data_IF_596462041462
#
_entry.id   IF_596462041462
#
_cell.length_a   1.000
_cell.length_b   1.000
_cell.length_c   1.000
_cell.angle_alpha   90.00
_cell.angle_beta   90.00
_cell.angle_gamma   90.00
#
_symmetry.space_group_name_H-M   'P 1'
#
loop_
_entity.id
_entity.type
_entity.pdbx_description
1 polymer ?
#
# COMPACT_ATOMS: atom_id res chain seq x y z
N UNK A 1 -7.31 9.69 -1.65
CA UNK A 1 -7.86 9.56 -0.56
C UNK A 1 -6.54 9.51 0.15
N UNK A 2 -4.99 9.17 0.57
CA UNK A 2 -3.95 9.78 1.06
C UNK A 2 -3.74 10.79 0.89
N UNK A 3 -4.04 11.85 -0.48
CA UNK A 3 -3.34 13.04 -0.30
C UNK A 3 -4.76 14.13 -0.34
N UNK A 4 -5.72 13.40 0.61
CA UNK A 4 -6.76 14.44 1.13
C UNK A 4 -7.90 14.51 -0.44
N UNK A 5 -8.14 13.82 -1.26
CA UNK A 5 -8.42 13.76 -2.19
C UNK A 5 -10.45 12.73 -2.04
N UNK A 6 -11.14 13.42 -2.05
CA UNK A 6 -12.13 13.13 -2.07
C UNK A 6 -12.69 11.49 -3.16
N UNK A 7 -12.96 10.45 -3.08
CA UNK A 7 -12.94 9.58 -4.14
C UNK A 7 -14.23 8.85 -4.29
N UNK A 8 -14.25 8.73 -5.61
CA UNK A 8 -15.42 8.06 -6.13
C UNK A 8 -15.20 6.46 -6.44
N UNK A 9 -15.48 5.22 -6.25
CA UNK A 9 -14.53 4.14 -6.67
C UNK A 9 -15.84 3.03 -6.94
N UNK A 10 -15.66 2.40 -7.64
CA UNK A 10 -16.55 1.41 -7.58
C UNK A 10 -17.11 0.85 -6.61
N UNK A 11 -18.46 0.00 -6.67
CA UNK A 11 -18.93 -0.71 -5.36
C UNK A 11 -18.61 -2.20 -6.00
N UNK A 12 -17.87 -3.08 -6.78
CA UNK A 12 -17.56 -4.14 -7.13
C UNK A 12 -15.74 -4.55 -6.65
N UNK A 13 -15.58 -5.40 -6.16
CA UNK A 13 -14.59 -5.63 -5.80
C UNK A 13 -14.05 -4.64 -4.54
N UNK A 14 -12.28 -4.68 -4.19
CA UNK A 14 -11.68 -4.44 -3.85
C UNK A 14 -11.69 -3.04 -2.97
N UNK A 15 -12.39 -2.20 -3.69
CA UNK A 15 -12.36 -0.65 -3.22
C UNK A 15 -13.62 -0.33 -1.91
N UNK A 16 -14.99 -1.47 -2.55
CA UNK A 16 -16.19 -1.55 -1.76
C UNK A 16 -15.22 -1.83 0.01
N UNK A 17 -14.32 -2.89 0.12
CA UNK A 17 -14.06 -2.64 1.77
C UNK A 17 -13.03 -1.51 1.86
N UNK A 18 -12.70 -0.48 0.96
CA UNK A 18 -11.81 0.03 1.27
C UNK A 18 -12.17 1.55 2.07
N UNK A 19 -13.52 1.59 0.63
CA UNK A 19 -14.56 3.06 0.79
C UNK A 19 -15.68 2.91 1.96
N UNK A 20 -15.82 3.35 3.07
CA UNK A 20 -17.57 3.73 3.81
C UNK A 20 -18.36 4.32 3.06
N UNK A 21 -19.03 4.37 2.17
CA UNK A 21 -20.05 5.16 1.20
C UNK A 21 -20.64 6.58 2.71
N UNK A 22 -20.61 7.73 1.69
CA UNK A 22 -20.71 8.76 2.47
C UNK A 22 -20.12 9.68 3.57
N UNK A 23 -18.89 8.35 3.98
CA UNK A 23 -17.96 8.69 4.71
C UNK A 23 -16.64 8.92 4.61
N UNK A 24 -15.62 8.08 3.77
CA UNK A 24 -15.10 8.02 3.61
C UNK A 24 -14.53 8.49 2.16
N UNK A 25 -15.80 8.30 1.58
CA UNK A 25 -15.65 8.46 0.16
C UNK A 25 -16.71 8.15 -0.24
N UNK A 26 -17.12 7.83 -1.79
CA UNK A 26 -18.38 7.03 -2.71
C UNK A 26 -18.04 6.21 -3.43
N UNK A 27 -19.27 5.48 -3.19
CA UNK A 27 -19.70 4.19 -4.18
C UNK A 27 -20.31 4.24 -5.54
N UNK A 28 -19.91 4.06 -6.32
CA UNK A 28 -20.23 4.23 -7.91
C UNK A 28 -20.49 2.72 -8.57
N UNK A 29 -21.24 2.51 -9.32
CA UNK A 29 -21.59 1.27 -9.96
C UNK A 29 -21.59 1.64 -11.51
N UNK A 30 -20.48 0.31 -11.77
CA UNK A 30 -20.05 0.79 -13.49
C UNK A 30 -20.92 0.11 -14.18
N UNK A 31 -22.03 -0.77 -13.74
CA UNK A 31 -22.89 -1.03 -15.02
C UNK A 31 -23.76 0.24 -15.12
N UNK A 32 -24.18 0.81 -14.44
CA UNK A 32 -25.16 1.95 -14.08
C UNK A 32 -24.78 3.33 -13.90
N UNK A 33 -24.52 4.05 -15.51
CA UNK A 33 -23.53 4.98 -15.52
C UNK A 33 -23.91 6.24 -14.76
N UNK A 34 -25.63 6.20 -15.15
CA UNK A 34 -26.70 7.08 -14.76
C UNK A 34 -26.91 7.70 -13.64
N UNK A 35 -26.94 6.54 -12.85
CA UNK A 35 -26.39 6.57 -11.06
C UNK A 35 -25.41 7.16 -10.78
N UNK A 36 -24.31 6.84 -11.57
CA UNK A 36 -22.78 7.38 -10.90
C UNK A 36 -22.81 8.90 -11.43
N UNK A 37 -23.10 8.83 -12.56
CA UNK A 37 -23.15 10.83 -12.89
C UNK A 37 -23.80 11.23 -11.80
N UNK A 38 -25.11 10.95 -11.66
CA UNK A 38 -26.10 11.65 -10.29
C UNK A 38 -25.50 11.90 -8.94
N UNK A 39 -24.58 10.94 -8.50
CA UNK A 39 -24.10 10.80 -7.35
C UNK A 39 -22.58 11.64 -7.53
N UNK A 40 -21.80 11.80 -8.57
CA UNK A 40 -21.13 12.68 -8.13
C UNK A 40 -21.60 14.22 -8.47
N UNK A 41 -22.60 14.51 -9.45
CA UNK A 41 -23.12 15.59 -9.48
C UNK A 41 -23.94 16.25 -8.04
N UNK A 42 -24.58 14.99 -7.53
CA UNK A 42 -25.19 15.66 -5.82
C UNK A 42 -24.11 15.87 -5.03
N UNK A 43 -22.51 15.44 -4.86
CA UNK A 43 -21.51 15.80 -4.26
C UNK A 43 -21.29 17.29 -4.66
N UNK A 44 -21.09 17.59 -5.92
CA UNK A 44 -20.53 18.67 -6.06
C UNK A 44 -21.66 19.81 -5.63
N UNK A 45 -22.66 19.65 -6.14
CA UNK A 45 -23.87 20.20 -5.49
C UNK A 45 -23.74 20.52 -3.99
N UNK A 46 -23.73 19.66 -3.25
CA UNK A 46 -23.26 19.77 -1.53
C UNK A 46 -22.21 20.36 -1.18
N UNK A 47 -21.18 20.35 -2.11
CA UNK A 47 -19.77 20.99 -2.27
C UNK A 47 -20.20 22.75 -2.49
N UNK A 48 -21.00 22.96 -3.27
CA UNK A 48 -21.09 24.17 -3.99
C UNK A 48 -21.76 24.95 -2.54
N UNK A 49 -23.07 24.50 -1.91
CA UNK A 49 -23.91 24.77 -0.78
C UNK A 49 -23.04 24.46 0.48
N UNK A 50 -22.01 23.59 1.09
CA UNK A 50 -21.24 24.07 2.03
C UNK A 50 -19.78 23.52 1.50
N UNK A 51 -19.32 24.90 1.63
CA UNK A 51 -17.53 24.30 1.20
C UNK A 51 -16.49 23.58 2.19
N UNK A 52 -17.05 23.57 3.59
CA UNK A 52 -16.62 22.33 4.42
C UNK A 52 -17.08 20.90 4.28
N UNK A 53 -18.10 20.56 3.27
CA UNK A 53 -18.26 19.53 3.48
C UNK A 53 -17.30 18.42 2.51
N UNK A 54 -16.12 19.40 1.49
CA UNK A 54 -14.87 18.50 0.63
C UNK A 54 -14.29 18.01 1.63
N UNK A 55 -13.91 19.48 2.78
CA UNK A 55 -12.46 19.19 3.81
C UNK A 55 -13.49 17.72 4.86
N UNK A 56 -14.72 17.71 5.29
CA UNK A 56 -15.19 16.77 5.88
C UNK A 56 -14.60 15.44 5.52
N UNK A 57 -14.96 15.29 4.13
CA UNK A 57 -15.05 14.06 3.23
C UNK A 57 -13.19 13.58 3.19
N UNK A 58 -12.83 14.72 2.90
CA UNK A 58 -11.37 14.39 2.95
C UNK A 58 -10.62 14.17 4.17
N UNK A 59 -10.88 14.23 4.93
CA UNK A 59 -10.26 14.62 6.54
C UNK A 59 -10.72 12.91 6.83
N UNK A 60 -11.62 12.44 6.58
CA UNK A 60 -12.34 11.00 6.83
C UNK A 60 -11.91 9.91 6.06
N UNK A 61 -11.43 10.54 4.68
CA UNK A 61 -10.58 9.89 3.74
C UNK A 61 -9.09 9.32 3.93
N UNK A 62 -8.54 10.62 4.64
CA UNK A 62 -7.21 10.19 5.24
C UNK A 62 -7.17 9.36 6.41
N UNK A 63 -8.15 9.56 7.29
CA UNK A 63 -8.23 8.91 8.53
C UNK A 63 -8.47 7.71 8.29
N UNK A 64 -9.00 6.76 7.26
CA UNK A 64 -9.40 5.46 7.00
C UNK A 64 -8.21 5.04 6.60
N UNK A 65 -7.41 5.59 5.94
CA UNK A 65 -6.09 5.00 5.39
C UNK A 65 -4.83 4.85 6.43
N UNK A 66 -4.87 6.18 7.62
CA UNK A 66 -4.43 5.69 8.43
C UNK A 66 -4.12 4.58 9.68
N UNK A 67 -5.76 4.51 9.49
CA UNK A 67 -6.47 3.48 10.35
C UNK A 67 -6.21 1.91 9.86
N UNK A 68 -6.22 2.07 8.24
CA UNK A 68 -6.46 0.46 7.74
C UNK A 68 -5.15 0.53 6.56
N UNK A 69 -4.52 0.96 6.29
CA UNK A 69 -3.85 1.44 4.96
C UNK A 69 -2.39 1.56 4.93
N UNK A 70 -1.53 1.76 6.35
CA UNK A 70 -0.03 1.56 6.35
C UNK A 70 0.66 0.41 6.03
N UNK A 71 1.36 1.13 5.74
CA UNK A 71 2.90 0.25 5.55
C UNK A 71 3.45 -0.92 7.19
N UNK A 72 3.54 0.62 7.81
CA UNK A 72 3.73 -0.02 9.81
C UNK A 72 2.69 -0.78 9.50
N UNK A 73 1.51 -0.59 9.64
CA UNK A 73 0.20 -1.65 10.45
C UNK A 73 0.87 -3.42 9.12
N UNK A 74 0.71 -3.17 8.52
CA UNK A 74 1.19 -4.31 7.80
C UNK A 74 2.63 -4.92 8.19
N UNK A 75 3.60 -4.30 8.09
CA UNK A 75 4.90 -5.10 8.32
C UNK A 75 4.35 -5.46 9.97
N UNK A 76 3.88 -5.17 10.67
CA UNK A 76 3.92 -5.33 12.12
C UNK A 76 2.78 -6.54 12.47
N UNK A 77 1.50 -6.99 11.19
CA UNK A 77 0.92 -7.94 11.17
C UNK A 77 1.55 -8.78 10.58
N UNK A 78 2.00 -8.67 9.33
CA UNK A 78 3.39 -9.53 8.85
C UNK A 78 4.25 -10.48 9.84
N UNK A 79 4.49 -10.15 10.07
CA UNK A 79 5.47 -10.69 11.85
C UNK A 79 5.13 -11.35 12.32
N UNK A 80 3.74 -11.10 12.70
CA UNK A 80 3.33 -11.88 13.93
C UNK A 80 2.69 -12.85 13.60
N UNK A 81 1.97 -12.91 12.11
CA UNK A 81 1.52 -13.87 11.34
C UNK A 81 2.41 -14.93 11.03
N UNK A 82 3.71 -14.09 10.40
CA UNK A 82 4.52 -15.00 10.16
C UNK A 82 5.41 -16.14 11.16
N UNK A 83 5.16 -15.52 12.30
CA UNK A 83 6.04 -16.37 13.75
C UNK A 83 5.04 -17.25 14.17
N UNK A 84 3.34 -16.94 14.11
CA UNK A 84 2.97 -17.34 14.51
C UNK A 84 2.29 -18.74 13.52
N UNK A 85 2.56 -18.88 12.31
CA UNK A 85 2.25 -19.40 11.30
C UNK A 85 3.40 -20.39 10.88
N UNK A 86 4.91 -19.96 11.37
CA UNK A 86 6.36 -20.42 11.61
C UNK A 86 6.04 -21.66 12.72
N UNK A 87 5.67 -21.02 13.75
CA UNK A 87 5.44 -22.18 14.72
C UNK A 87 4.40 -23.27 14.61
N UNK A 88 3.27 -23.14 13.67
CA UNK A 88 2.31 -23.87 13.69
C UNK A 88 2.88 -24.86 12.65
N UNK A 89 3.26 -24.62 11.64
CA UNK A 89 4.54 -25.13 10.81
C UNK A 89 5.33 -26.10 11.16
N UNK A 90 5.69 -26.00 12.42
CA UNK A 90 6.60 -26.93 13.05
C UNK A 90 5.76 -27.96 13.93
N UNK A 91 4.45 -27.85 14.44
CA UNK A 91 3.90 -28.25 15.66
C UNK A 91 3.08 -29.49 14.19
N UNK A 92 2.31 -29.15 12.92
CA UNK A 92 1.41 -29.93 12.04
C UNK A 92 2.45 -30.55 11.00
N UNK A 93 3.84 -31.09 11.28
CA UNK A 93 4.31 -31.46 9.92
C UNK A 93 4.13 -32.54 9.54
N UNK A 94 3.47 -33.56 10.30
CA UNK A 94 3.45 -34.95 10.10
C UNK A 94 1.63 -34.96 9.13
N UNK A 95 0.77 -34.17 9.89
CA UNK A 95 -0.84 -33.93 9.17
C UNK A 95 -0.43 -33.08 7.87
N UNK A 96 0.90 -32.55 7.44
CA UNK A 96 1.06 -31.74 6.79
C UNK A 96 1.52 -32.56 5.30
N UNK A 97 2.57 -33.40 5.42
CA UNK A 97 2.61 -34.82 4.80
C UNK A 97 1.78 -35.38 3.34
N UNK A 98 0.81 -35.99 4.08
CA UNK A 98 -0.40 -36.31 2.83
C UNK A 98 -1.07 -35.22 2.06
N UNK A 99 -1.24 -34.12 2.85
CA UNK A 99 -1.29 -32.96 1.86
C UNK A 99 -0.46 -32.22 1.01
N UNK A 100 0.89 -32.68 0.72
CA UNK A 100 1.77 -32.04 0.24
C UNK A 100 2.46 -33.56 -0.51
N UNK A 101 1.93 -34.84 -0.71
CA UNK A 101 1.90 -35.43 -1.13
C UNK A 101 0.58 -35.43 -2.87
N UNK A 102 -0.64 -35.17 -2.04
CA UNK A 102 -1.68 -34.67 -2.88
C UNK A 102 -1.32 -33.50 -3.61
N UNK A 103 -0.79 -32.12 -3.35
CA UNK A 103 -0.63 -30.96 -4.23
C UNK A 103 0.56 -31.86 -5.44
N UNK A 104 2.00 -32.39 -4.29
CA UNK A 104 2.80 -32.61 -5.63
C UNK A 104 1.76 -33.71 -6.47
N UNK A 105 1.21 -34.58 -6.37
CA UNK A 105 0.16 -35.14 -7.40
C UNK A 105 -0.49 -34.48 -8.15
N UNK A 106 -1.61 -33.45 -8.05
CA UNK A 106 -1.83 -32.74 -8.87
C UNK A 106 -0.58 -31.55 -9.97
N UNK A 107 0.40 -31.29 -8.54
CA UNK A 107 1.29 -30.58 -9.84
C UNK A 107 1.79 -31.10 -11.20
N UNK A 108 1.91 -32.60 -10.76
CA UNK A 108 2.66 -33.20 -11.75
C UNK A 108 1.90 -33.64 -12.70
N UNK A 109 0.80 -34.29 -12.13
CA UNK A 109 -0.40 -34.79 -13.30
C UNK A 109 -1.62 -33.92 -13.83
N UNK A 110 -1.38 -32.64 -13.46
CA UNK A 110 -2.41 -31.49 -14.35
C UNK A 110 -1.87 -30.57 -14.75
N UNK A 111 -1.12 -29.77 -13.74
CA UNK A 111 -0.66 -28.67 -14.09
C UNK A 111 0.47 -28.47 -14.65
N UNK A 112 1.57 -29.61 -14.93
CA UNK A 112 2.71 -29.44 -15.81
C UNK A 112 2.54 -29.98 -16.96
N UNK A 113 1.30 -30.95 -17.27
CA UNK A 113 0.96 -31.28 -18.78
C UNK A 113 0.38 -29.69 -19.58
N UNK A 114 -0.65 -28.80 -18.41
CA UNK A 114 -0.87 -27.93 -19.06
C UNK A 114 0.05 -26.84 -19.40
N UNK A 115 1.04 -26.46 -18.80
CA UNK A 115 1.97 -25.50 -19.00
C UNK A 115 2.79 -25.92 -20.71
N UNK A 116 3.23 -27.44 -20.86
CA UNK A 116 3.62 -27.81 -22.07
C UNK A 116 2.81 -27.40 -23.32
N UNK A 117 1.89 -27.18 -23.26
CA UNK A 117 0.84 -26.67 -23.90
C UNK A 117 0.64 -25.43 -24.34
N UNK A 118 1.21 -24.73 -23.44
CA UNK A 118 1.08 -23.67 -23.68
C UNK A 118 2.27 -22.84 -24.57
N UNK A 119 2.35 -22.75 -25.51
CA UNK A 119 3.15 -21.96 -26.42
C UNK A 119 3.79 -20.76 -25.84
N UNK A 120 5.22 -20.77 -25.41
CA UNK A 120 6.02 -19.95 -25.17
C UNK A 120 6.10 -19.11 -26.80
N UNK A 121 6.06 -18.05 -26.94
CA UNK A 121 6.61 -16.54 -27.83
C UNK A 121 8.39 -16.83 -27.75
N UNK A 122 8.71 -17.51 -28.62
CA UNK A 122 9.99 -17.73 -28.73
C UNK A 122 10.09 -15.95 -29.21
N UNK A 123 10.94 -15.34 -28.63
CA UNK A 123 11.56 -14.28 -28.84
C UNK A 123 11.91 -14.01 -30.73
N UNK A 124 11.10 -14.75 -31.28
CA UNK A 124 11.55 -14.21 -33.07
C UNK A 124 11.64 -12.20 -32.76
N UNK A 125 12.98 -12.16 -33.10
CA UNK A 125 13.18 -10.47 -33.10
C UNK A 125 11.74 -9.80 -33.97
N UNK A 126 12.27 -9.15 -33.81
CA UNK A 126 10.63 -7.92 -34.18
C UNK A 126 11.20 -7.15 -35.59
N UNK A 127 10.99 -7.73 -36.50
CA UNK A 127 10.37 -7.13 -37.57
C UNK A 127 9.23 -7.05 -38.08
N UNK A 128 7.95 -7.97 -37.94
CA UNK A 128 6.77 -8.41 -38.24
C UNK A 128 5.76 -7.69 -37.66
N UNK A 129 5.85 -7.10 -36.59
CA UNK A 129 4.79 -6.27 -35.29
C UNK A 129 5.18 -5.14 -36.30
N UNK A 130 6.02 -4.43 -36.37
CA UNK A 130 5.96 -3.05 -36.60
C UNK A 130 5.78 -3.22 -38.33
N UNK A 131 5.83 -4.30 -39.22
CA UNK A 131 4.94 -4.08 -40.64
C UNK A 131 3.64 -3.79 -40.74
N UNK A 132 2.75 -4.31 -39.34
CA UNK A 132 1.15 -4.26 -39.37
C UNK A 132 1.10 -2.97 -38.59
N UNK A 133 1.44 -2.16 -37.80
CA UNK A 133 1.07 -0.86 -37.79
C UNK A 133 1.42 0.13 -38.65
N UNK A 134 2.30 -0.15 -39.48
CA UNK A 134 2.27 0.40 -40.52
C UNK A 134 1.36 1.08 -41.60
N UNK A 135 0.33 -0.11 -41.53
CA UNK A 135 -0.74 -0.33 -42.40
C UNK A 135 -2.13 0.12 -41.86
N UNK A 136 -1.99 0.91 -40.75
CA UNK A 136 -2.86 1.46 -39.50
C UNK A 136 -2.76 3.16 -39.40
N UNK A 137 -1.62 3.47 -40.32
CA UNK A 137 -1.53 5.02 -40.26
C UNK A 137 -1.94 5.80 -41.60
N UNK A 138 -3.02 6.98 -41.16
CA UNK A 138 -3.56 6.94 -42.30
C UNK A 138 -2.91 7.54 -43.34
N UNK A 139 -3.27 7.29 -44.43
CA UNK A 139 -2.15 7.59 -45.92
C UNK A 139 -2.08 9.15 -45.97
N UNK A 140 -1.32 10.13 -45.95
CA UNK A 140 -1.47 11.54 -46.49
C UNK A 140 -1.40 11.25 -47.89
N UNK A 141 -3.21 12.22 -48.36
CA UNK A 141 -3.24 12.38 -49.88
C UNK A 141 -1.83 13.23 -50.43
N UNK A 142 -1.06 12.34 -51.47
CA UNK A 142 -0.16 12.94 -52.68
C UNK A 142 -1.05 13.79 -53.54
N UNK A 143 -0.79 15.45 -53.22
CA UNK A 143 -0.55 15.98 -54.22
C UNK A 143 0.49 17.09 -54.24
N UNK A 144 1.29 16.44 -55.65
CA UNK A 144 2.54 17.58 -56.38
C UNK A 144 2.98 18.91 -56.11
N UNK A 145 4.08 19.11 -55.50
CA UNK A 145 5.58 18.22 -56.51
C UNK A 145 6.80 19.25 -55.91
N UNK A 146 7.37 18.53 -56.27
CA UNK A 146 9.27 18.98 -56.38
C UNK A 146 9.43 19.24 -55.13
N UNK A 147 10.61 18.60 -54.23
CA UNK A 147 12.36 18.12 -54.86
C UNK A 147 12.93 19.19 -54.36
N UNK A 148 13.97 19.48 -53.49
CA UNK A 148 14.70 17.78 -53.25
C UNK A 148 15.97 18.51 -52.51
N UNK A 149 16.37 17.70 -51.33
CA UNK A 149 17.69 17.70 -50.30
C UNK A 149 17.77 18.05 -49.06
N UNK A 150 18.13 16.92 -48.35
CA UNK A 150 18.97 17.37 -47.22
C UNK A 150 20.33 17.59 -47.01
N UNK A 151 20.60 18.12 -45.81
CA UNK A 151 22.03 17.75 -44.77
C UNK A 151 21.85 17.53 -43.85
N UNK A 152 22.14 16.12 -43.46
CA UNK A 152 22.11 15.93 -42.22
C UNK A 152 22.90 16.45 -41.07
N UNK A 153 23.00 17.30 -39.59
CA UNK A 153 23.94 16.61 -38.62
C UNK A 153 24.01 16.71 -37.24
N UNK A 154 24.22 15.73 -36.15
CA UNK A 154 23.91 15.28 -35.18
C UNK A 154 24.63 15.86 -34.18
N UNK A 155 24.40 15.85 -33.13
CA UNK A 155 25.53 16.49 -31.91
C UNK A 155 26.60 17.25 -31.61
N UNK A 156 26.90 17.37 -30.76
CA UNK A 156 27.45 17.33 -29.69
C UNK A 156 27.50 19.14 -28.33
N UNK A 157 27.84 18.11 -26.95
CA UNK A 157 27.58 18.64 -25.72
C UNK A 157 29.14 19.74 -25.46
N UNK A 158 28.76 20.88 -24.95
CA UNK A 158 30.28 21.64 -24.24
C UNK A 158 30.69 21.62 -22.93
N UNK A 159 31.95 21.50 -22.77
CA UNK A 159 32.71 21.33 -21.46
C UNK A 159 33.59 22.28 -21.77
N UNK A 160 33.67 23.17 -20.61
CA UNK A 160 34.47 23.83 -20.19
C UNK A 160 35.83 25.14 -20.40
N UNK A 161 35.43 26.31 -19.83
CA UNK A 161 37.02 27.07 -19.96
C UNK A 161 36.28 28.44 -19.72
N UNK A 162 36.88 29.56 -18.42
CA UNK A 162 37.70 30.33 -18.14
C UNK A 162 38.02 30.79 -19.55
N UNK A 163 38.22 32.13 -19.38
CA UNK A 163 38.17 33.80 -18.54
C UNK A 163 38.58 34.58 -18.68
N UNK A 164 38.80 35.69 -17.67
CA UNK A 164 39.21 37.32 -17.81
C UNK A 164 38.26 38.20 -18.74
N UNK A 165 37.61 39.54 -17.72
CA UNK A 165 38.73 40.30 -17.19
C UNK A 165 37.66 41.37 -16.59
N UNK A 166 37.95 41.60 -15.39
CA UNK A 166 37.53 43.33 -14.69
C UNK A 166 36.29 44.50 -14.85
N UNK A 167 36.33 45.53 -14.18
CA UNK A 167 36.34 45.69 -12.64
C UNK A 167 35.24 46.63 -12.41
N UNK A 168 34.74 46.79 -10.70
CA UNK A 168 34.31 47.55 -9.68
C UNK A 168 32.68 48.44 -10.39
N UNK A 169 31.92 47.77 -9.17
CA UNK A 169 31.34 48.64 -8.29
C UNK A 169 30.79 48.10 -6.92
N UNK A 170 31.15 47.81 -5.98
CA UNK A 170 30.82 47.55 -4.92
C UNK A 170 29.78 48.09 -3.83
N UNK A 171 28.68 48.18 -4.29
CA UNK A 171 27.84 48.90 -3.04
C UNK A 171 26.17 47.57 -2.71
N UNK A 172 25.88 47.27 -2.12
CA UNK A 172 24.85 46.64 -1.94
C UNK A 172 24.52 45.07 -1.70
N UNK A 173 25.98 43.51 -1.76
CA UNK A 173 25.79 42.66 -1.31
C UNK A 173 25.64 42.30 -0.08
N UNK A 174 25.96 43.16 0.54
CA UNK A 174 26.07 42.71 2.63
C UNK A 174 24.62 41.97 2.97
N UNK A 175 23.91 43.14 2.57
CA UNK A 175 22.07 43.07 3.47
C UNK A 175 21.53 42.08 2.92
N UNK A 176 21.58 42.00 1.29
CA UNK A 176 20.97 40.94 0.65
C UNK A 176 21.22 39.30 1.31
N UNK A 177 22.52 39.21 1.81
CA UNK A 177 22.93 37.69 2.01
C UNK A 177 22.61 37.43 3.08
N UNK A 178 22.92 38.25 4.25
CA UNK A 178 22.07 38.28 5.47
C UNK A 178 20.66 38.56 5.40
N UNK A 179 20.13 38.80 4.78
CA UNK A 179 18.23 38.56 4.92
C UNK A 179 17.68 37.47 4.22
N UNK A 180 18.63 36.43 3.04
CA UNK A 180 18.57 34.96 2.23
C UNK A 180 18.54 34.34 3.44
N UNK A 181 20.11 34.29 4.44
CA UNK A 181 20.32 33.43 5.18
C UNK A 181 19.32 33.56 6.63
N UNK A 182 19.09 34.95 7.07
CA UNK A 182 17.83 34.94 8.03
C UNK A 182 16.17 33.87 7.26
N UNK A 183 16.06 34.43 6.30
CA UNK A 183 14.77 34.37 5.48
C UNK A 183 15.07 31.97 5.30
N UNK A 184 15.95 31.44 5.02
CA UNK A 184 16.14 30.62 4.72
C UNK A 184 16.38 29.27 5.94
N UNK A 185 17.14 30.33 7.58
CA UNK A 185 16.92 29.68 8.73
C UNK A 185 15.73 29.87 9.36
N UNK A 186 14.83 31.11 9.47
CA UNK A 186 13.16 31.00 9.52
C UNK A 186 12.30 29.92 9.20
N UNK A 187 12.59 29.32 7.55
CA UNK A 187 11.34 28.35 6.37
C UNK A 187 12.15 27.19 7.55
N UNK A 188 13.39 26.67 7.82
CA UNK A 188 13.83 25.33 8.72
C UNK A 188 13.29 25.27 10.09
N UNK A 189 12.92 26.56 10.52
CA UNK A 189 12.58 26.64 11.78
C UNK A 189 10.91 26.31 11.90
N UNK A 190 10.37 27.13 11.12
CA UNK A 190 8.94 27.03 10.81
C UNK A 190 8.63 25.28 10.27
N UNK A 191 9.42 24.84 9.51
CA UNK A 191 9.14 23.39 9.00
C UNK A 191 9.29 22.11 10.44
N UNK A 192 10.92 22.38 11.03
CA UNK A 192 11.14 21.87 12.18
C UNK A 192 9.37 21.76 13.69
N UNK A 193 9.03 23.19 13.47
CA UNK A 193 7.94 23.15 14.57
C UNK A 193 6.92 22.34 14.50
N UNK A 194 6.37 23.14 12.98
CA UNK A 194 5.48 22.01 12.45
C UNK A 194 5.29 20.60 12.39
N UNK A 195 7.05 19.74 11.74
CA UNK A 195 6.98 18.30 12.17
C UNK A 195 7.50 17.89 13.90
N UNK A 196 7.38 19.06 14.71
CA UNK A 196 7.37 18.65 16.14
C UNK A 196 5.67 18.74 16.55
N UNK A 197 4.80 19.60 15.98
CA UNK A 197 4.05 19.56 16.25
C UNK A 197 2.97 18.06 15.84
N UNK A 198 3.21 17.60 14.65
CA UNK A 198 2.60 16.76 13.91
C UNK A 198 2.91 15.34 14.52
N UNK A 199 4.39 15.28 15.12
CA UNK A 199 5.29 14.27 15.61
C UNK A 199 4.30 14.40 16.89
N UNK A 200 4.16 15.33 17.97
CA UNK A 200 3.10 15.41 19.76
C UNK A 200 1.69 15.12 19.27
N UNK A 201 1.44 15.45 18.16
CA UNK A 201 0.04 15.04 17.47
C UNK A 201 -0.74 13.57 17.47
N UNK A 202 0.43 12.87 16.48
CA UNK A 202 0.44 11.39 16.60
C UNK A 202 1.23 11.21 17.76
N UNK A 203 1.80 10.97 18.45
CA UNK A 203 1.95 10.54 20.12
C UNK A 203 0.54 10.81 20.78
N UNK A 204 -0.06 12.31 20.83
CA UNK A 204 -1.23 12.05 21.92
C UNK A 204 -2.43 10.79 21.39
N UNK A 205 -2.42 10.87 19.98
CA UNK A 205 -3.34 9.79 19.30
C UNK A 205 -3.16 8.42 19.69
N UNK A 206 -1.46 8.28 19.61
CA UNK A 206 -1.15 6.68 20.09
C UNK A 206 -1.58 6.74 21.55
N UNK A 207 -1.09 7.21 22.22
CA UNK A 207 -1.54 7.29 23.70
C UNK A 207 -3.30 7.25 24.27
N UNK A 208 -4.25 8.08 23.30
CA UNK A 208 -5.53 7.95 23.70
C UNK A 208 -6.28 6.89 22.96
N UNK A 209 -5.61 5.80 21.99
CA UNK A 209 -6.23 4.65 21.60
C UNK A 209 -5.15 3.67 21.88
N UNK A 210 -4.13 3.57 22.27
CA UNK A 210 -3.39 2.62 23.27
C UNK A 210 -4.39 2.37 24.61
N UNK A 211 -4.81 3.11 25.55
CA UNK A 211 -5.63 3.34 26.33
C UNK A 211 -6.80 2.56 26.27
N UNK A 212 -7.39 2.56 25.19
CA UNK A 212 -8.68 1.99 24.82
C UNK A 212 -8.32 0.46 24.68
N UNK A 213 -7.35 -0.20 24.36
CA UNK A 213 -7.32 -1.35 24.10
C UNK A 213 -6.64 -1.95 25.65
N UNK A 214 -6.08 -0.85 26.68
CA UNK A 214 -5.51 -2.19 28.11
C UNK A 214 -6.74 -2.39 29.11
N UNK A 215 -8.29 -1.94 28.53
CA UNK A 215 -9.57 -1.44 29.50
C UNK A 215 -10.42 -2.80 29.39
N UNK A 216 -9.95 -3.96 28.92
CA UNK A 216 -10.78 -5.27 29.08
C UNK A 216 -10.22 -6.43 29.55
N UNK A 217 -10.29 -6.55 30.88
CA UNK A 217 -10.67 -7.52 32.12
C UNK A 217 -9.93 -8.59 31.62
N UNK A 218 -8.18 -8.80 31.32
CA UNK A 218 -7.55 -9.58 30.68
C UNK A 218 -7.01 -10.62 31.82
N UNK A 219 -6.42 -9.60 32.73
CA UNK A 219 -5.49 -10.55 34.01
C UNK A 219 -6.25 -11.45 34.53
N UNK A 220 -7.52 -11.39 35.41
CA UNK A 220 -8.06 -12.43 35.94
C UNK A 220 -8.57 -13.27 35.54
N UNK A 221 -8.96 -13.39 34.02
CA UNK A 221 -9.30 -14.46 33.15
C UNK A 221 -7.70 -15.59 32.74
N UNK A 222 -6.97 -14.50 32.87
CA UNK A 222 -5.56 -15.66 32.30
C UNK A 222 -5.25 -16.21 33.53
N UNK A 223 -5.07 -15.68 34.67
CA UNK A 223 -5.02 -16.33 35.81
C UNK A 223 -6.08 -17.56 35.98
N UNK A 224 -7.60 -17.17 35.99
CA UNK A 224 -8.25 -18.14 35.96
C UNK A 224 -8.47 -19.61 35.11
N UNK A 225 -7.47 -19.15 33.79
CA UNK A 225 -7.56 -20.29 32.83
C UNK A 225 -6.30 -21.00 32.81
N UNK A 226 -4.89 -20.50 33.46
CA UNK A 226 -3.47 -20.83 34.29
C UNK A 226 -4.00 -22.31 35.13
N UNK A 227 -4.80 -21.68 36.40
CA UNK A 227 -4.95 -22.54 36.98
C UNK A 227 -5.77 -24.16 36.80
N UNK A 228 -7.21 -23.64 35.90
CA UNK A 228 -7.54 -24.82 35.37
C UNK A 228 -6.62 -25.28 34.63
N UNK A 229 -5.66 -25.02 33.47
CA UNK A 229 -4.85 -25.57 32.79
C UNK A 229 -3.95 -26.70 33.61
N UNK A 230 -3.17 -26.14 34.61
CA UNK A 230 -2.37 -26.78 35.89
C UNK A 230 -3.41 -28.15 36.72
N UNK A 231 -4.79 -27.62 36.88
CA UNK A 231 -5.23 -28.97 37.28
C UNK A 231 -5.09 -30.18 36.03
N UNK A 232 -5.69 -29.53 34.90
CA UNK A 232 -5.99 -30.79 34.15
C UNK A 232 -4.65 -30.99 33.56
N UNK A 233 -3.63 -30.59 33.61
CA UNK A 233 -2.24 -31.31 34.18
C UNK A 233 -1.55 -31.91 34.99
N UNK A 234 -2.39 -31.69 36.02
CA UNK A 234 -2.15 -32.31 36.91
C UNK A 234 -3.20 -33.65 37.43
N UNK A 235 -4.07 -33.21 36.82
CA UNK A 235 -5.19 -34.88 36.49
C UNK A 235 -4.62 -35.36 35.77
N UNK A 236 -3.92 -35.59 34.24
CA UNK A 236 -3.42 -35.92 33.32
C UNK A 236 -2.22 -37.17 33.95
N UNK A 237 -1.07 -36.49 34.76
CA UNK A 237 -0.41 -36.72 35.69
C UNK A 237 -0.63 -37.68 36.99
N UNK A 238 -1.44 -37.65 37.03
CA UNK A 238 -2.04 -38.36 38.38
C UNK A 238 -2.75 -39.66 37.44
N UNK A 239 -3.72 -39.40 36.24
CA UNK A 239 -3.92 -40.87 35.46
C UNK A 239 -2.86 -42.00 34.97
N UNK A 240 -1.64 -41.21 34.64
CA UNK A 240 -0.59 -41.91 33.77
C UNK A 240 0.28 -42.38 34.77
N UNK A 241 0.79 -41.57 36.23
CA UNK A 241 1.91 -42.07 37.54
C UNK A 241 0.81 -43.19 38.22
N UNK A 242 -0.41 -42.78 38.97
CA UNK A 242 -0.73 -43.66 40.22
C UNK A 242 -2.00 -44.86 39.81
N UNK A 243 -2.70 -44.64 38.61
CA UNK A 243 -3.66 -45.46 37.77
C UNK A 243 -3.49 -46.83 37.51
N UNK A 244 -2.31 -47.68 38.27
CA UNK A 244 -1.78 -48.56 38.21
C UNK A 244 -1.70 -49.53 39.65
N UNK A 245 -2.59 -49.55 40.43
CA UNK A 245 -2.56 -50.10 41.64
C UNK A 245 -4.48 -50.41 42.48
N UNK A 246 -4.14 -51.91 42.70
CA UNK A 246 -5.53 -52.27 42.75
C UNK A 246 -6.32 -52.66 41.21
N UNK A 247 -6.53 -54.21 41.18
CA UNK A 247 -6.82 -55.32 42.01
C UNK A 247 -6.13 -56.46 40.80
N UNK A 248 -5.41 -57.43 42.14
CA UNK A 248 -5.50 -58.84 41.99
C UNK A 248 -5.90 -59.66 43.47
N UNK A 249 -6.14 -60.56 43.18
CA UNK A 249 -7.45 -61.20 44.32
C UNK A 249 -8.57 -60.89 44.11
N UNK A 250 -9.69 -61.42 43.75
CA UNK A 250 -9.82 -63.25 44.11
C UNK A 250 -10.06 -64.10 42.35
#
# INVERSE_FOLDING_TARGET
MNCGLPTFATNQGGPAEIIVDGVSGFHIDPNNGDESVARIGDFFSKCSTDGLYWDTISKAGLKRIYECYTWKIYAEKLLKMGSIYGFWRQVNEDQKKAKQRYIDMLYNLQFKPLIKKVTIPEDKSLPMRLASLRNLLPKKPASLGGGSKQKEVTETKPKSKEGQERDDVKAGEGEVKEGLLAAEASERIKKVVETSEETQRLEKMKIAYGQQRNQGGSSVRNLFLSVVVCLYICYILKQRFFGTYSVQED
#
